data_IF_127096475842
#
_entry.id   IF_127096475842
#
_cell.length_a   1.000
_cell.length_b   1.000
_cell.length_c   1.000
_cell.angle_alpha   90.00
_cell.angle_beta   90.00
_cell.angle_gamma   90.00
#
_symmetry.space_group_name_H-M   'P 1'
#
loop_
_entity.id
_entity.type
_entity.pdbx_description
1 polymer ?
#
# COMPACT_ATOMS: atom_id res chain seq x y z
N UNK A 1 -9.65 9.99 16.75
CA UNK A 1 -10.27 10.79 15.71
C UNK A 1 -9.41 10.26 14.34
N UNK A 2 -9.91 10.09 13.19
CA UNK A 2 -9.99 9.82 11.94
C UNK A 2 -9.19 10.63 11.36
N UNK A 3 -7.97 10.77 10.96
CA UNK A 3 -7.02 12.14 10.62
C UNK A 3 -6.84 11.36 8.92
N UNK A 4 -8.37 12.06 8.46
CA UNK A 4 -7.81 11.62 6.76
C UNK A 4 -6.91 12.19 6.23
N UNK A 5 -6.08 13.68 6.76
CA UNK A 5 -4.73 13.79 6.21
C UNK A 5 -3.31 12.63 5.69
N UNK A 6 -3.92 12.05 6.78
CA UNK A 6 -2.66 10.56 7.12
C UNK A 6 -2.67 9.15 6.32
N UNK A 7 -4.44 9.49 5.61
CA UNK A 7 -4.50 8.23 4.61
C UNK A 7 -4.68 8.19 3.00
N UNK A 8 -4.68 10.15 2.85
CA UNK A 8 -4.58 10.46 1.53
C UNK A 8 -2.87 10.00 1.04
N UNK A 9 -1.70 10.05 1.25
CA UNK A 9 -0.59 8.88 0.89
C UNK A 9 -0.47 7.69 0.59
N UNK A 10 -1.39 6.87 1.75
CA UNK A 10 -1.42 5.34 1.28
C UNK A 10 -2.77 5.09 0.62
N UNK A 11 -3.53 6.36 0.64
CA UNK A 11 -4.63 5.69 -0.84
C UNK A 11 -3.92 6.51 -2.14
N UNK A 12 -2.79 7.36 -2.25
CA UNK A 12 -1.69 7.25 -3.53
C UNK A 12 -1.50 6.20 -4.18
N UNK A 13 -0.75 5.87 -2.77
CA UNK A 13 0.03 3.91 -3.68
C UNK A 13 -0.92 3.39 -3.79
N UNK A 14 -1.81 3.32 -3.01
CA UNK A 14 -2.98 1.50 -3.53
C UNK A 14 -3.28 2.16 -4.85
N UNK A 15 -3.81 3.75 -4.94
CA UNK A 15 -4.57 3.75 -6.57
C UNK A 15 -3.40 3.65 -7.41
N UNK A 16 -1.98 4.14 -7.45
CA UNK A 16 -0.95 4.21 -8.47
C UNK A 16 -0.88 2.65 -8.56
N UNK A 17 -0.16 1.91 -7.54
CA UNK A 17 -0.25 0.88 -8.30
C UNK A 17 -1.00 -0.39 -7.96
N UNK A 18 -2.40 0.08 -7.60
CA UNK A 18 -3.26 -1.06 -7.48
C UNK A 18 -3.37 -2.35 -6.74
N UNK A 19 -2.57 -2.12 -5.10
CA UNK A 19 -2.08 -3.31 -4.60
C UNK A 19 -2.70 -3.32 -3.47
N UNK A 20 -3.50 -4.69 -3.45
CA UNK A 20 -4.26 -4.87 -2.37
C UNK A 20 -3.24 -5.24 -0.75
N UNK A 21 -2.72 -4.42 -0.18
CA UNK A 21 -1.93 -4.83 1.21
C UNK A 21 -2.42 -5.40 2.18
N UNK A 22 -2.15 -6.58 2.69
CA UNK A 22 -2.47 -7.39 3.70
C UNK A 22 -0.99 -7.54 4.79
N UNK A 23 -1.59 -8.47 5.93
CA UNK A 23 -0.55 -8.37 6.76
C UNK A 23 0.53 -9.03 6.12
N UNK A 24 0.48 -10.26 5.54
CA UNK A 24 1.54 -11.01 4.66
C UNK A 24 2.54 -9.92 4.02
N UNK A 25 2.07 -8.92 3.27
CA UNK A 25 2.87 -8.47 3.03
C UNK A 25 3.73 -7.79 3.35
N UNK A 26 3.81 -8.05 4.42
CA UNK A 26 5.09 -7.07 5.45
C UNK A 26 5.85 -8.13 6.23
N UNK A 27 7.64 -8.14 5.62
CA UNK A 27 7.78 -9.19 6.48
C UNK A 27 8.67 -8.67 7.39
N UNK A 28 8.60 -8.42 8.51
CA UNK A 28 10.26 -7.73 9.20
C UNK A 28 11.27 -8.16 9.14
N UNK A 29 12.26 -7.27 9.10
CA UNK A 29 13.52 -6.87 8.75
C UNK A 29 14.52 -7.83 9.70
N UNK A 30 15.05 -8.56 8.93
CA UNK A 30 15.83 -9.70 9.78
C UNK A 30 17.22 -8.73 10.11
N UNK A 31 18.05 -9.58 11.43
CA UNK A 31 18.72 -8.70 12.04
C UNK A 31 20.12 -8.38 10.83
N UNK A 32 20.02 -9.41 9.50
CA UNK A 32 21.35 -8.61 8.94
C UNK A 32 20.81 -8.00 7.66
N UNK A 33 19.67 -7.46 7.64
CA UNK A 33 18.73 -6.20 7.16
C UNK A 33 19.09 -5.41 7.81
N UNK A 34 18.40 -5.56 9.42
CA UNK A 34 19.05 -3.92 9.57
C UNK A 34 19.84 -3.71 10.17
N UNK A 35 21.20 -4.42 10.60
CA UNK A 35 22.38 -4.33 9.98
C UNK A 35 22.79 -3.87 8.63
N UNK A 36 22.23 -4.26 7.64
CA UNK A 36 22.71 -3.26 6.18
C UNK A 36 22.51 -1.96 6.32
N UNK A 37 21.20 -1.74 6.83
CA UNK A 37 20.32 -0.41 6.32
C UNK A 37 21.25 0.55 7.28
N UNK A 38 21.51 -0.08 8.66
CA UNK A 38 22.46 0.95 9.66
C UNK A 38 23.91 1.67 8.98
N UNK A 39 24.33 0.38 7.88
CA UNK A 39 25.83 1.22 7.35
C UNK A 39 25.35 1.96 6.31
N UNK A 40 23.98 2.11 5.76
CA UNK A 40 23.68 3.23 4.43
C UNK A 40 23.29 4.60 5.65
N UNK A 41 23.06 4.55 6.80
CA UNK A 41 22.98 5.74 7.40
C UNK A 41 21.64 5.81 8.70
N UNK A 42 20.96 6.81 9.08
CA UNK A 42 20.65 6.59 10.50
C UNK A 42 18.96 5.87 10.41
N UNK A 43 19.24 4.80 11.07
CA UNK A 43 17.63 3.96 10.70
C UNK A 43 16.73 4.86 11.58
N UNK A 44 15.62 4.72 10.92
CA UNK A 44 14.32 5.23 11.78
C UNK A 44 14.14 4.25 12.89
N UNK A 45 13.63 4.78 14.07
CA UNK A 45 13.17 4.59 15.39
C UNK A 45 12.06 2.99 14.88
N UNK A 46 11.85 2.21 15.93
CA UNK A 46 10.80 1.06 15.62
C UNK A 46 11.25 0.14 14.70
N UNK A 47 10.12 -1.03 14.84
CA UNK A 47 9.99 -2.00 14.12
C UNK A 47 9.79 -1.37 12.40
N UNK A 48 10.69 -1.80 11.33
CA UNK A 48 10.78 -1.71 9.93
C UNK A 48 10.03 -3.46 8.99
N UNK A 49 9.18 -3.17 8.13
CA UNK A 49 8.93 -3.98 7.64
C UNK A 49 9.61 -3.72 6.09
N UNK A 50 9.90 -5.08 5.73
CA UNK A 50 9.89 -5.10 4.09
C UNK A 50 9.07 -5.33 3.26
N UNK A 51 8.10 -4.51 2.54
CA UNK A 51 6.99 -4.80 1.53
C UNK A 51 7.37 -6.27 0.89
N UNK A 52 6.77 -6.91 1.28
CA UNK A 52 6.93 -8.35 0.29
C UNK A 52 5.98 -8.46 -0.75
N UNK A 53 5.86 -8.51 -2.26
CA UNK A 53 5.53 -8.40 -3.60
C UNK A 53 4.40 -9.77 -3.52
N UNK A 54 3.15 -9.86 -2.61
CA UNK A 54 2.47 -10.80 -2.26
C UNK A 54 2.08 -11.26 -4.29
N UNK A 55 2.27 -12.50 -4.50
CA UNK A 55 1.88 -13.43 -5.35
C UNK A 55 1.23 -14.79 -5.22
N UNK A 56 -0.59 -14.96 -5.12
CA UNK A 56 -0.88 -16.38 -5.22
C UNK A 56 -1.82 -16.43 -6.52
N UNK A 57 -2.26 -15.44 -7.35
CA UNK A 57 -2.94 -15.51 -8.76
C UNK A 57 -3.05 -14.56 -9.56
N UNK A 58 -1.81 -14.22 -10.60
CA UNK A 58 -1.45 -13.48 -11.44
C UNK A 58 -2.87 -12.92 -12.65
N UNK A 59 -3.07 -11.59 -11.94
CA UNK A 59 -3.19 -10.80 -13.00
C UNK A 59 -1.45 -10.23 -13.03
N UNK A 60 -1.25 -10.36 -14.36
CA UNK A 60 0.15 -10.52 -15.18
C UNK A 60 0.59 -9.03 -14.72
N UNK A 61 1.13 -8.98 -13.44
CA UNK A 61 1.34 -8.12 -12.91
C UNK A 61 3.29 -7.66 -12.80
N UNK A 62 3.95 -7.17 -13.69
CA UNK A 62 5.27 -7.25 -13.89
C UNK A 62 6.07 -6.41 -12.70
N UNK A 63 7.46 -6.98 -12.11
CA UNK A 63 8.36 -6.26 -11.22
C UNK A 63 8.45 -4.67 -11.10
N UNK A 64 8.02 -4.34 -12.33
CA UNK A 64 8.04 -3.08 -12.31
C UNK A 64 7.22 -2.07 -12.06
N UNK A 65 5.71 -2.37 -11.38
CA UNK A 65 5.13 -1.68 -10.62
C UNK A 65 5.54 -1.19 -8.69
N UNK A 66 6.48 -2.17 -8.39
CA UNK A 66 6.79 -1.38 -6.91
C UNK A 66 8.22 -1.04 -7.25
N UNK A 67 7.97 -0.16 -7.18
CA UNK A 67 9.47 1.13 -6.60
C UNK A 67 9.98 1.07 -5.58
N UNK A 68 11.64 1.25 -5.65
CA UNK A 68 11.80 1.08 -4.85
C UNK A 68 12.31 2.02 -3.44
N UNK A 69 11.28 3.04 -3.59
CA UNK A 69 11.09 3.84 -1.94
C UNK A 69 10.07 3.00 -1.26
N UNK A 70 9.07 2.07 -2.18
CA UNK A 70 8.25 1.15 -1.49
C UNK A 70 8.42 -0.12 -0.45
N UNK A 71 9.87 0.03 -1.15
CA UNK A 71 10.53 -1.68 0.03
C UNK A 71 10.34 -1.67 1.07
N UNK A 72 10.83 -0.59 2.11
CA UNK A 72 10.61 -0.51 3.55
C UNK A 72 8.99 0.34 3.96
N UNK A 73 8.64 0.16 4.75
CA UNK A 73 7.94 0.39 5.60
C UNK A 73 8.31 0.69 7.51
N UNK A 74 7.77 1.55 7.79
CA UNK A 74 7.69 1.85 10.03
C UNK A 74 6.14 0.72 9.84
N UNK A 75 6.18 0.80 11.39
CA UNK A 75 4.85 0.31 11.84
C UNK A 75 3.54 1.39 11.04
N UNK A 76 4.11 2.91 11.69
CA UNK A 76 2.79 3.53 11.32
C UNK A 76 2.76 3.76 9.92
N UNK A 77 3.53 3.58 8.80
CA UNK A 77 3.39 3.44 7.47
C UNK A 77 2.47 2.37 6.96
N UNK A 78 3.34 0.85 7.82
CA UNK A 78 2.29 -0.27 7.56
C UNK A 78 0.87 -0.46 7.98
N UNK A 79 0.42 0.01 8.92
CA UNK A 79 -0.70 0.71 10.06
C UNK A 79 -1.72 1.51 8.88
N UNK A 80 -1.23 2.07 8.15
CA UNK A 80 -1.73 3.34 7.29
C UNK A 80 -2.21 2.63 5.92
N UNK A 81 -1.24 1.87 5.31
CA UNK A 81 -1.52 1.34 3.92
C UNK A 81 -2.51 0.16 4.31
N UNK A 82 -2.82 -0.33 5.70
CA UNK A 82 -3.56 -1.67 5.82
C UNK A 82 -5.13 -0.57 6.23
N UNK A 83 -5.17 0.12 7.05
CA UNK A 83 -6.21 0.77 7.14
C UNK A 83 -6.59 1.41 6.03
N UNK A 84 -6.12 2.01 4.75
CA UNK A 84 -5.69 1.95 3.30
C UNK A 84 -7.18 1.49 2.74
N UNK A 85 -6.75 0.06 2.49
CA UNK A 85 -7.16 -1.65 1.82
C UNK A 85 -8.30 -1.57 3.27
N UNK A 86 -8.55 -1.34 3.91
CA UNK A 86 -10.07 -1.01 4.70
C UNK A 86 -11.19 -0.23 4.69
N UNK A 87 -10.42 0.94 4.31
CA UNK A 87 -11.19 2.32 3.36
C UNK A 87 -11.87 1.88 2.19
N UNK A 88 -10.53 1.06 1.31
CA UNK A 88 -11.59 1.23 -0.14
C UNK A 88 -12.56 -0.32 0.02
N UNK A 89 -12.11 -1.27 0.68
CA UNK A 89 -13.35 -2.64 0.98
C UNK A 89 -14.39 -1.37 1.72
N UNK A 90 -14.83 -0.93 2.23
CA UNK A 90 -15.53 0.11 3.28
C UNK A 90 -16.67 0.68 2.46
N UNK A 91 -15.93 1.57 1.61
CA UNK A 91 -16.35 2.74 0.45
C UNK A 91 -16.58 2.13 -0.77
N UNK A 92 -16.41 0.69 -1.05
CA UNK A 92 -16.99 0.17 -2.26
C UNK A 92 -18.08 -0.82 -1.92
N UNK A 93 -18.13 -1.02 -0.19
CA UNK A 93 -19.49 -1.84 0.08
C UNK A 93 -20.71 -1.90 -0.74
N UNK A 94 -21.45 -0.42 -1.19
CA UNK A 94 -22.58 -0.55 -2.24
C UNK A 94 -22.02 -0.82 -3.66
N UNK A 95 -21.16 -1.51 -3.90
CA UNK A 95 -21.07 -1.68 -5.12
C UNK A 95 -21.82 -3.16 -5.45
N UNK A 96 -22.63 -3.26 -6.24
CA UNK A 96 -23.60 -4.22 -6.71
C UNK A 96 -23.06 -5.25 -7.55
N UNK A 97 -22.06 -5.56 -7.45
CA UNK A 97 -21.42 -6.65 -8.30
C UNK A 97 -21.18 -7.99 -7.65
N UNK A 98 -21.20 -8.91 -7.61
CA UNK A 98 -20.82 -10.09 -7.44
C UNK A 98 -19.66 -10.41 -6.94
N UNK A 99 -19.25 -10.86 -5.86
CA UNK A 99 -17.49 -10.97 -5.76
C UNK A 99 -16.64 -10.01 -6.41
N UNK A 100 -16.51 -8.43 -6.14
CA UNK A 100 -16.05 -7.58 -6.88
C UNK A 100 -14.56 -7.82 -6.13
N UNK A 101 -13.59 -7.57 -7.71
CA UNK A 101 -12.09 -7.87 -7.52
C UNK A 101 -11.74 -6.32 -6.56
N UNK A 102 -10.14 -6.53 -6.06
CA UNK A 102 -9.67 -5.47 -5.57
C UNK A 102 -9.62 -4.14 -6.64
N UNK A 103 -9.16 -4.19 -7.35
CA UNK A 103 -9.16 -3.27 -9.15
C UNK A 103 -10.85 -2.61 -9.85
N UNK A 104 -11.65 -3.87 -9.23
CA UNK A 104 -13.24 -3.35 -9.85
C UNK A 104 -13.61 -2.11 -8.69
N UNK A 105 -13.45 -2.64 -7.18
CA UNK A 105 -13.25 -1.66 -6.26
C UNK A 105 -12.64 -0.20 -5.78
N UNK A 106 -11.36 -0.06 -6.66
CA UNK A 106 -10.30 1.11 -7.21
C UNK A 106 -11.28 1.63 -8.07
N UNK A 107 -11.72 0.87 -9.64
CA UNK A 107 -12.15 1.12 -10.50
C UNK A 107 -13.87 1.98 -10.23
N UNK A 108 -14.47 1.90 -9.39
CA UNK A 108 -15.43 2.17 -8.69
C UNK A 108 -15.40 3.65 -7.73
N UNK A 109 -14.37 3.19 -7.03
CA UNK A 109 -14.26 4.65 -6.35
C UNK A 109 -13.64 5.65 -6.61
N UNK A 110 -12.72 5.47 -7.83
CA UNK A 110 -11.80 6.70 -8.81
C UNK A 110 -12.42 7.58 -9.01
N UNK A 111 -14.08 7.82 -9.80
CA UNK A 111 -15.12 8.89 -9.94
C UNK A 111 -14.92 9.90 -8.96
N UNK A 112 -15.40 8.64 -7.79
CA UNK A 112 -16.22 9.59 -6.20
C UNK A 112 -15.49 9.74 -5.05
N UNK A 113 -13.88 9.81 -4.93
CA UNK A 113 -13.10 10.30 -4.32
C UNK A 113 -12.65 11.63 -5.10
N UNK A 114 -12.50 12.66 -4.07
CA UNK A 114 -11.54 14.00 -4.66
C UNK A 114 -10.49 13.60 -5.30
N UNK A 115 -9.72 14.16 -6.18
CA UNK A 115 -8.83 13.71 -7.28
C UNK A 115 -7.46 13.52 -6.11
N UNK A 116 -7.44 12.08 -6.05
CA UNK A 116 -5.97 11.40 -5.19
C UNK A 116 -5.21 11.99 -6.14
N UNK A 117 -3.90 13.17 -6.25
CA UNK A 117 -3.61 13.41 -7.29
C UNK A 117 -2.08 12.64 -7.10
N UNK A 118 -2.07 11.43 -8.38
CA UNK A 118 -1.29 11.07 -8.94
C UNK A 118 -0.20 11.99 -9.73
N UNK A 119 0.67 12.11 -9.53
CA UNK A 119 1.86 12.67 -9.88
C UNK A 119 2.26 11.74 -11.11
N UNK A 120 1.47 12.20 -12.16
CA UNK A 120 1.83 11.61 -13.06
C UNK A 120 2.99 12.35 -13.80
N UNK A 121 4.04 11.34 -13.67
CA UNK A 121 5.34 11.87 -14.48
C UNK A 121 5.46 12.04 -15.47
N UNK A 122 5.63 13.72 -16.35
CA UNK A 122 5.38 13.78 -17.54
C UNK A 122 7.16 13.88 -18.22
#
# INVERSE_FOLDING_TARGET
>A
MFDAFRLIPALQIIFTNEIEFQDTSFAELTTEQYAALERRGPRPPGKLYRIVPFEPEAIERTPEKITLELTIADESEKQLLLDAVKFVHRASEPMSKENPTFADRLAYLRPRLPPIVTQSSS
#
